data_IF_093614197078
#
_entry.id   IF_093614197078
#
_cell.length_a   1.000
_cell.length_b   1.000
_cell.length_c   1.000
_cell.angle_alpha   90.00
_cell.angle_beta   90.00
_cell.angle_gamma   90.00
#
_symmetry.space_group_name_H-M   'P 1'
#
loop_
_entity.id
_entity.type
_entity.pdbx_description
1 polymer ?
#
# COMPACT_ATOMS: atom_id res chain seq x y z
N UNK A 1 0.40 16.00 13.93
CA UNK A 1 -0.04 15.44 13.03
C UNK A 1 1.51 14.23 12.90
N UNK A 2 0.84 13.01 12.43
CA UNK A 2 1.92 12.05 12.53
C UNK A 2 1.75 11.47 10.77
N UNK A 3 3.16 11.29 10.37
CA UNK A 3 3.43 10.95 8.76
C UNK A 3 3.60 8.92 9.20
N UNK A 4 3.16 8.47 8.51
CA UNK A 4 3.92 7.20 8.98
C UNK A 4 4.31 6.59 7.13
N UNK A 5 5.10 6.03 7.05
CA UNK A 5 5.98 5.35 5.66
C UNK A 5 5.83 4.14 5.80
N UNK A 6 4.90 2.93 5.16
CA UNK A 6 5.47 1.56 4.99
C UNK A 6 5.33 0.85 3.94
N UNK A 7 5.62 -0.23 3.75
CA UNK A 7 4.84 -0.79 2.31
C UNK A 7 3.73 -1.76 3.14
N UNK A 8 3.52 -1.99 3.97
CA UNK A 8 2.70 -2.87 4.85
C UNK A 8 2.57 -4.48 4.51
N UNK A 9 3.24 -4.87 3.85
CA UNK A 9 3.01 -6.20 3.46
C UNK A 9 3.78 -7.13 4.54
N UNK A 10 5.00 -6.78 5.53
CA UNK A 10 5.26 -7.41 6.51
C UNK A 10 4.87 -7.48 7.87
N UNK A 11 4.20 -6.22 7.78
CA UNK A 11 3.92 -5.80 9.73
C UNK A 11 2.48 -4.69 9.16
N UNK A 12 1.75 -5.32 8.32
CA UNK A 12 0.55 -4.87 8.75
C UNK A 12 -0.43 -4.64 10.06
N UNK A 13 -0.12 -5.91 10.92
CA UNK A 13 -1.06 -5.60 12.09
C UNK A 13 -0.36 -4.76 13.12
N UNK A 14 0.95 -4.70 13.14
CA UNK A 14 1.71 -3.90 13.85
C UNK A 14 1.50 -2.21 13.67
N UNK A 15 1.48 -1.86 12.74
CA UNK A 15 1.26 -0.76 11.97
C UNK A 15 0.39 -0.38 12.07
N UNK A 16 -0.98 -0.96 11.66
CA UNK A 16 -2.52 -0.87 11.95
C UNK A 16 -2.37 -0.14 13.76
N UNK A 17 -2.08 -0.91 14.79
CA UNK A 17 -2.51 -1.21 15.80
C UNK A 17 -1.82 0.24 16.36
N UNK A 18 -0.26 0.61 15.57
CA UNK A 18 0.26 1.86 15.99
C UNK A 18 -0.20 3.05 15.85
N UNK A 19 -1.32 2.62 14.49
CA UNK A 19 -2.07 3.84 13.94
C UNK A 19 -3.07 4.23 14.87
N UNK A 20 -4.05 3.07 15.10
CA UNK A 20 -5.21 3.16 16.34
C UNK A 20 -4.87 3.71 17.82
N UNK A 21 -3.55 3.90 17.79
CA UNK A 21 -3.35 4.29 19.22
C UNK A 21 -2.91 5.25 19.11
N UNK A 22 -2.32 5.77 18.01
CA UNK A 22 -2.51 7.79 17.88
C UNK A 22 -3.63 8.35 17.39
N UNK A 23 -5.10 7.54 16.77
CA UNK A 23 -5.82 8.09 16.71
C UNK A 23 -6.85 7.89 18.15
N UNK A 24 -6.75 7.33 19.07
CA UNK A 24 -7.34 7.17 20.55
C UNK A 24 -6.66 8.56 20.98
N UNK A 25 -5.25 8.44 20.62
CA UNK A 25 -4.82 9.99 21.38
C UNK A 25 -5.40 11.64 20.75
N UNK A 26 -6.00 11.19 19.64
CA UNK A 26 -6.06 12.19 18.96
C UNK A 26 -5.35 12.80 18.26
N UNK A 27 -4.58 12.30 17.69
CA UNK A 27 -3.99 12.58 16.35
C UNK A 27 -4.31 12.34 15.41
N UNK A 28 -3.96 13.59 13.99
CA UNK A 28 -4.02 13.74 12.85
C UNK A 28 -2.46 12.33 12.34
N UNK A 29 -3.14 11.33 11.78
CA UNK A 29 -2.77 9.93 10.98
C UNK A 29 -2.33 10.18 9.45
N UNK A 30 -1.68 10.35 8.48
CA UNK A 30 -1.38 10.37 7.34
C UNK A 30 -0.19 8.69 7.09
N UNK A 31 -1.18 8.05 6.47
CA UNK A 31 -0.34 6.91 5.94
C UNK A 31 0.08 6.47 4.49
N UNK A 32 1.44 6.82 4.18
CA UNK A 32 1.93 6.84 2.79
C UNK A 32 2.20 5.50 2.59
N UNK A 33 1.84 4.56 1.57
CA UNK A 33 2.50 3.59 0.81
C UNK A 33 3.10 3.55 -0.15
N UNK A 34 4.63 3.88 -0.03
CA UNK A 34 5.32 3.77 -1.27
C UNK A 34 5.01 2.15 -2.29
N UNK A 35 5.11 2.16 -3.35
CA UNK A 35 4.90 1.23 -4.51
C UNK A 35 5.80 1.43 -5.71
N UNK A 36 7.09 0.57 -5.54
CA UNK A 36 7.68 0.44 -6.57
C UNK A 36 7.16 -0.33 -8.40
N UNK A 37 7.01 0.53 -9.63
CA UNK A 37 6.32 -0.35 -10.70
C UNK A 37 6.92 -1.69 -11.00
N UNK A 38 8.44 -1.91 -10.36
CA UNK A 38 8.66 -3.01 -10.38
C UNK A 38 7.43 -3.87 -9.74
N UNK A 39 7.15 -3.98 -8.70
CA UNK A 39 6.14 -4.49 -8.25
C UNK A 39 4.24 -4.37 -8.57
N UNK A 40 4.21 -3.09 -9.24
CA UNK A 40 3.48 -3.63 -10.68
C UNK A 40 3.87 -4.25 -11.29
N UNK A 41 4.56 -4.57 -12.16
CA UNK A 41 4.68 -5.25 -13.31
C UNK A 41 5.69 -6.58 -13.23
N UNK A 42 5.39 -6.63 -11.84
CA UNK A 42 6.11 -8.30 -10.98
C UNK A 42 7.18 -9.20 -12.39
N UNK A 43 8.53 -9.06 -12.12
CA UNK A 43 9.09 -9.52 -12.33
C UNK A 43 9.31 -11.02 -12.41
N UNK A 44 9.68 -12.17 -13.72
CA UNK A 44 9.50 -13.05 -13.40
C UNK A 44 9.94 -13.97 -12.31
N UNK A 45 10.91 -13.76 -11.96
CA UNK A 45 11.38 -14.46 -10.20
C UNK A 45 9.89 -14.41 -9.26
N UNK A 46 9.84 -13.40 -9.14
CA UNK A 46 8.35 -12.78 -8.17
C UNK A 46 7.25 -13.89 -8.73
N UNK A 47 7.16 -14.08 -10.22
CA UNK A 47 5.88 -14.78 -10.72
C UNK A 47 6.15 -16.11 -10.23
N UNK A 48 7.33 -16.71 -10.01
CA UNK A 48 7.82 -18.38 -9.65
C UNK A 48 7.15 -17.97 -7.81
N UNK A 49 7.75 -17.18 -7.37
CA UNK A 49 7.32 -16.90 -6.09
C UNK A 49 6.20 -17.04 -5.34
N UNK A 50 5.11 -15.90 -5.98
CA UNK A 50 3.79 -16.01 -6.19
C UNK A 50 3.36 -17.53 -6.21
N UNK A 51 3.97 -18.19 -7.44
CA UNK A 51 3.23 -19.24 -7.55
C UNK A 51 3.92 -20.44 -6.78
N UNK A 52 4.96 -20.25 -6.18
CA UNK A 52 4.89 -21.24 -5.05
C UNK A 52 4.55 -21.13 -3.64
N UNK A 53 4.15 -19.91 -3.20
CA UNK A 53 3.47 -19.33 -2.22
C UNK A 53 1.97 -19.77 -2.11
N UNK A 54 1.13 -19.94 -3.39
CA UNK A 54 -0.29 -19.63 -3.59
C UNK A 54 -0.58 -21.51 -3.30
N UNK A 55 0.47 -22.05 -4.38
CA UNK A 55 0.13 -23.47 -4.03
C UNK A 55 0.62 -24.83 -4.04
N UNK A 56 2.15 -24.54 -3.57
CA UNK A 56 2.79 -25.84 -2.76
C UNK A 56 3.40 -26.37 -3.87
N UNK A 57 2.54 -26.04 -5.34
CA UNK A 57 2.77 -27.12 -6.13
C UNK A 57 3.46 -26.56 -7.34
N UNK A 58 4.33 -27.06 -8.31
CA UNK A 58 4.56 -26.70 -9.61
C UNK A 58 3.75 -26.60 -10.49
N UNK A 59 2.64 -25.66 -10.56
CA UNK A 59 1.45 -25.43 -11.38
C UNK A 59 2.39 -24.56 -13.14
N UNK A 60 2.16 -25.72 -13.61
CA UNK A 60 2.57 -25.08 -15.03
C UNK A 60 1.77 -24.01 -15.57
N UNK A 61 1.82 -22.62 -14.82
CA UNK A 61 0.65 -21.65 -14.93
C UNK A 61 1.79 -20.70 -15.68
N UNK A 62 0.49 -20.26 -16.85
CA UNK A 62 1.28 -19.28 -17.90
C UNK A 62 1.44 -17.94 -17.05
N UNK A 63 2.56 -17.43 -17.31
CA UNK A 63 3.05 -16.10 -16.88
C UNK A 63 2.64 -15.17 -16.62
N UNK A 64 1.71 -15.40 -17.99
CA UNK A 64 0.75 -13.52 -18.19
C UNK A 64 -0.60 -13.83 -17.22
N UNK A 65 -0.74 -14.97 -16.74
CA UNK A 65 -2.09 -15.83 -15.80
C UNK A 65 -1.66 -15.08 -14.49
N UNK A 66 -0.57 -15.89 -14.23
CA UNK A 66 0.28 -15.86 -12.29
C UNK A 66 -0.07 -13.97 -12.18
N UNK A 67 0.76 -13.18 -13.34
CA UNK A 67 0.32 -11.63 -13.31
C UNK A 67 -0.66 -11.03 -12.61
N UNK A 68 -1.74 -11.27 -13.66
CA UNK A 68 -3.18 -11.36 -13.42
C UNK A 68 -3.57 -11.72 -12.05
N UNK A 69 -3.00 -12.91 -11.49
CA UNK A 69 -3.47 -13.16 -10.01
C UNK A 69 -2.94 -12.31 -9.37
N UNK A 70 -1.80 -11.90 -9.59
CA UNK A 70 -0.86 -11.52 -8.57
C UNK A 70 -1.44 -10.08 -8.52
N UNK A 71 -1.94 -9.25 -9.58
CA UNK A 71 -2.34 -7.67 -9.82
C UNK A 71 -3.55 -7.84 -9.26
N UNK A 72 -4.76 -8.65 -9.21
CA UNK A 72 -5.80 -8.83 -8.61
C UNK A 72 -5.97 -8.94 -7.12
N UNK A 73 -4.62 -9.91 -6.29
CA UNK A 73 -4.56 -10.14 -4.80
C UNK A 73 -3.86 -9.05 -4.82
N UNK A 74 -2.98 -8.26 -5.20
CA UNK A 74 -2.29 -6.82 -4.70
C UNK A 74 -3.50 -5.46 -4.97
N UNK A 75 -4.22 -5.85 -5.59
CA UNK A 75 -5.08 -4.68 -5.63
C UNK A 75 -6.39 -4.93 -4.53
N UNK A 76 -6.39 -6.19 -4.16
CA UNK A 76 -7.14 -6.31 -2.69
C UNK A 76 -6.47 -6.07 -1.91
N UNK A 77 -5.56 -6.42 -1.54
CA UNK A 77 -4.51 -5.90 -0.32
C UNK A 77 -4.45 -3.99 0.29
N UNK A 78 -4.42 -3.71 -1.41
CA UNK A 78 -4.59 -2.20 -1.16
C UNK A 78 -6.32 -1.41 -0.74
N UNK A 79 -6.82 -2.05 -1.47
CA UNK A 79 -8.87 -1.87 -0.96
C UNK A 79 -8.62 -2.19 0.22
N UNK A 80 -7.67 -3.53 0.91
CA UNK A 80 -8.43 -3.71 2.48
C UNK A 80 -7.46 -2.50 3.15
N UNK A 81 -6.50 -1.98 3.05
CA UNK A 81 -5.09 -0.75 3.78
C UNK A 81 -6.34 -0.03 3.43
N UNK A 82 -7.06 0.60 2.62
CA UNK A 82 -7.43 1.75 2.44
C UNK A 82 -9.13 1.74 3.16
N UNK A 83 -9.66 1.07 2.98
CA UNK A 83 -10.59 0.28 4.14
C UNK A 83 -10.83 0.12 5.40
N UNK A 84 -9.32 0.00 5.71
CA UNK A 84 -8.84 0.10 7.26
C UNK A 84 -8.87 1.27 7.90
N UNK A 85 -7.88 2.50 6.51
CA UNK A 85 -7.86 3.51 7.17
C UNK A 85 -8.94 4.63 6.88
N UNK A 86 -9.95 4.40 6.38
CA UNK A 86 -10.94 4.66 6.59
C UNK A 86 -12.31 4.65 7.37
N UNK A 87 -11.80 3.36 8.05
CA UNK A 87 -12.39 2.85 9.28
C UNK A 87 -11.48 4.03 10.86
N UNK A 88 -10.48 4.09 10.47
CA UNK A 88 -9.92 4.98 11.44
C UNK A 88 -10.13 6.51 10.80
N UNK A 89 -10.59 6.97 10.00
CA UNK A 89 -10.30 8.03 10.00
C UNK A 89 -8.69 8.81 9.53
N UNK A 90 -7.84 7.97 9.02
CA UNK A 90 -6.44 7.97 8.73
C UNK A 90 -6.46 8.41 7.30
N UNK A 91 -6.12 9.14 6.68
CA UNK A 91 -5.92 9.68 5.35
C UNK A 91 -4.42 8.68 4.74
N UNK A 92 -4.84 8.06 3.73
CA UNK A 92 -3.97 6.59 2.92
C UNK A 92 -3.66 7.61 1.51
N UNK A 93 -2.16 7.57 1.27
CA UNK A 93 -1.86 7.78 0.11
C UNK A 93 -0.99 6.77 -0.48
N UNK A 94 -1.54 6.24 -2.02
CA UNK A 94 -0.12 5.28 -2.37
C UNK A 94 0.53 6.03 -3.43
N UNK A 95 1.65 6.09 -3.11
CA UNK A 95 2.62 5.94 -4.41
C UNK A 95 3.76 5.96 -4.86
N UNK A 96 3.70 6.05 -6.00
CA UNK A 96 4.72 5.60 -6.69
C UNK A 96 6.28 5.75 -6.31
N UNK A 97 6.93 5.32 -6.42
CA UNK A 97 8.83 5.31 -5.90
C UNK A 97 9.03 6.01 -7.48
N UNK A 98 8.24 5.83 -8.74
CA UNK A 98 9.00 6.55 -9.42
C UNK A 98 8.71 8.37 -9.66
N UNK A 99 7.65 8.29 -8.65
CA UNK A 99 7.01 10.02 -8.74
C UNK A 99 8.42 10.98 -7.89
N UNK A 100 7.94 12.13 -8.62
CA UNK A 100 9.15 13.17 -7.81
C UNK A 100 8.07 13.30 -6.39
N UNK A 101 9.05 13.01 -4.96
CA UNK A 101 8.69 13.27 -3.81
C UNK A 101 7.94 14.44 -3.25
N UNK A 102 9.11 15.27 -3.89
CA UNK A 102 8.71 17.21 -3.52
C UNK A 102 7.36 17.23 -4.32
N UNK A 103 7.27 16.75 -5.66
CA UNK A 103 5.59 17.41 -6.30
C UNK A 103 4.38 16.34 -5.78
N UNK A 104 4.61 15.37 -5.27
CA UNK A 104 3.50 14.34 -4.09
C UNK A 104 3.19 15.44 -2.46
N UNK A 105 4.42 16.21 -2.22
CA UNK A 105 4.30 16.54 -0.82
C UNK A 105 3.68 17.74 -0.39
N UNK A 106 4.16 18.28 -2.67
CA UNK A 106 3.36 20.23 -2.46
C UNK A 106 2.31 19.99 -2.87
N UNK A 107 1.79 18.66 -3.71
CA UNK A 107 0.56 18.11 -4.02
C UNK A 107 -0.67 17.94 -2.56
N UNK A 108 0.03 17.16 -1.72
CA UNK A 108 -0.25 16.77 -0.61
C UNK A 108 -0.84 18.00 0.53
N UNK A 109 0.19 18.84 0.65
CA UNK A 109 0.07 19.96 1.17
C UNK A 109 -0.88 21.22 0.71
N UNK A 110 -0.78 21.50 -0.29
CA UNK A 110 -2.06 22.01 -0.91
C UNK A 110 -3.61 21.32 -0.77
N UNK A 111 -3.39 20.03 -0.63
CA UNK A 111 -4.89 19.62 -0.44
C UNK A 111 -5.50 19.48 0.98
N UNK A 112 -4.72 19.56 1.56
CA UNK A 112 -4.99 19.98 3.06
C UNK A 112 -4.99 21.09 3.58
N UNK A 113 -4.51 22.29 3.06
CA UNK A 113 -4.67 23.35 3.05
C UNK A 113 -5.86 23.88 2.48
N UNK A 114 -6.41 23.29 1.52
CA UNK A 114 -8.02 23.59 0.94
C UNK A 114 -8.87 23.06 1.76
N UNK A 115 -8.41 21.90 2.64
CA UNK A 115 -9.41 20.95 3.86
C UNK A 115 -9.33 21.90 4.81
N UNK A 116 -8.80 22.56 5.27
CA UNK A 116 -8.78 23.12 6.84
C UNK A 116 -9.39 24.58 6.69
N UNK A 117 -9.82 25.38 5.27
CA UNK A 117 -10.71 25.96 5.28
C UNK A 117 -12.24 25.68 5.54
#
# INVERSE_FOLDING_TARGET
>A
MIVIISDLFDKEEDVFRAIANFRKKMHDVILIQPLDETELELPMNRVIEFIDMENGEKLELDPSMARGAYKKELQKAIDGFREKCGMLNVDYRLVSTSESYEDFISQYLNERRRMSL
#
